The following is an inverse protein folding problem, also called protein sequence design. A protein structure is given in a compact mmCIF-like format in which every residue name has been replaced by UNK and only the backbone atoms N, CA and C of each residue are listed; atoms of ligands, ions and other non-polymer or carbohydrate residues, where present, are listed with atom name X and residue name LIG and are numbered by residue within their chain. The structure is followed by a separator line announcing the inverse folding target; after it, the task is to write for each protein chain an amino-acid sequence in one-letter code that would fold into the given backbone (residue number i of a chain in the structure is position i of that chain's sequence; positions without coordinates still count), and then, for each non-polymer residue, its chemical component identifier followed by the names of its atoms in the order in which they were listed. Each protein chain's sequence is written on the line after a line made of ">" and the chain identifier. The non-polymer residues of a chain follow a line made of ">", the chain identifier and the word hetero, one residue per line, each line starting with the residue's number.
data_IF_573564036193
#
_entry.id   IF_573564036193
#
_cell.length_a   1.000
_cell.length_b   1.000
_cell.length_c   1.000
_cell.angle_alpha   90.00
_cell.angle_beta   90.00
_cell.angle_gamma   90.00
#
_symmetry.space_group_name_H-M   'P 1'
#
loop_
_entity.id
_entity.type
_entity.pdbx_description
1 polymer ?
#
# COMPACT_ATOMS: atom_id res chain seq x y z
N UNK A 1 -2.36 -7.38 -20.25
CA UNK A 1 -2.65 -6.03 -19.07
C UNK A 1 -1.41 -5.83 -18.81
N UNK A 2 -0.81 -4.61 -18.89
CA UNK A 2 0.40 -4.54 -18.78
C UNK A 2 0.69 -4.01 -16.95
N UNK A 3 1.27 -4.63 -16.15
CA UNK A 3 2.05 -4.19 -15.07
C UNK A 3 1.41 -2.60 -14.48
N UNK A 4 2.40 -1.91 -15.11
CA UNK A 4 1.84 -0.72 -15.19
C UNK A 4 0.26 -0.19 -15.31
N UNK A 5 -0.32 -0.79 -16.11
CA UNK A 5 -1.99 -0.58 -16.41
C UNK A 5 -2.76 -0.76 -15.05
N UNK A 6 -2.09 -2.26 -14.66
CA UNK A 6 -3.06 -3.10 -13.33
C UNK A 6 -2.90 -1.78 -11.84
N UNK A 7 -1.25 -1.29 -11.84
CA UNK A 7 -0.77 -0.45 -10.51
C UNK A 7 -1.92 0.84 -10.99
N UNK A 8 -1.89 1.49 -11.85
CA UNK A 8 -2.48 2.39 -11.96
C UNK A 8 -4.26 2.39 -11.63
N UNK A 9 -4.74 1.47 -12.21
CA UNK A 9 -6.26 1.00 -12.27
C UNK A 9 -6.33 0.36 -10.47
N UNK A 10 -5.40 0.10 -9.76
CA UNK A 10 -5.54 -0.50 -8.23
C UNK A 10 -5.41 0.73 -7.53
N UNK A 11 -4.53 1.91 -8.17
CA UNK A 11 -3.96 3.03 -7.21
C UNK A 11 -5.42 3.88 -7.37
N UNK A 12 -6.29 4.10 -8.91
CA UNK A 12 -7.53 5.08 -8.73
C UNK A 12 -9.00 4.03 -7.43
N UNK A 13 -8.74 2.79 -7.65
CA UNK A 13 -9.71 1.93 -6.79
C UNK A 13 -9.59 2.49 -5.66
N UNK A 14 -7.72 2.49 -5.07
CA UNK A 14 -7.74 2.88 -3.91
C UNK A 14 -8.06 3.97 -3.30
N UNK A 15 -7.98 5.13 -3.95
CA UNK A 15 -7.90 6.67 -4.11
C UNK A 15 -9.78 6.71 -3.86
N UNK A 16 -10.15 6.12 -4.84
CA UNK A 16 -11.50 6.18 -4.95
C UNK A 16 -12.52 6.04 -3.47
N UNK A 17 -12.25 4.73 -2.86
CA UNK A 17 -12.17 4.27 -1.96
C UNK A 17 -12.18 4.37 -0.67
N UNK A 18 -11.24 5.48 -0.55
CA UNK A 18 -10.79 6.30 0.96
C UNK A 18 -11.25 7.37 0.08
N UNK A 19 -11.61 8.01 -0.78
CA UNK A 19 -12.58 9.25 -0.50
C UNK A 19 -13.78 9.13 -0.56
N UNK A 20 -14.44 7.96 -1.04
CA UNK A 20 -15.40 7.40 -0.17
C UNK A 20 -16.05 7.55 1.09
N UNK A 21 -15.05 7.01 1.73
CA UNK A 21 -14.94 6.44 3.52
C UNK A 21 -14.91 7.68 3.87
N UNK A 22 -13.81 8.57 3.46
CA UNK A 22 -13.51 9.97 4.39
C UNK A 22 -15.08 11.25 4.09
N UNK A 23 -16.25 11.01 3.08
CA UNK A 23 -16.68 11.86 2.86
C UNK A 23 -18.11 11.15 3.44
N UNK A 24 -18.08 9.54 3.47
CA UNK A 24 -18.91 9.24 4.93
C UNK A 24 -19.01 9.87 6.15
N UNK A 25 -17.86 10.39 6.49
CA UNK A 25 -17.39 10.74 7.94
C UNK A 25 -16.21 9.80 8.71
N UNK A 26 -15.46 8.96 8.28
CA UNK A 26 -14.43 8.21 8.53
C UNK A 26 -13.58 8.93 8.61
N UNK A 27 -12.83 8.59 9.61
CA UNK A 27 -11.87 9.64 9.72
C UNK A 27 -10.85 8.72 8.97
N UNK A 28 -9.41 9.62 8.36
CA UNK A 28 -8.84 9.06 7.12
C UNK A 28 -7.59 7.96 7.73
N UNK A 29 -7.30 8.33 8.94
CA UNK A 29 -6.80 7.23 9.71
C UNK A 29 -7.35 5.76 9.33
N UNK A 30 -8.17 5.88 9.92
CA UNK A 30 -9.12 4.41 10.11
C UNK A 30 -9.63 4.19 8.51
N UNK A 31 -9.86 4.79 7.65
CA UNK A 31 -10.19 4.28 6.87
C UNK A 31 -9.09 3.91 6.19
N UNK A 32 -7.89 4.49 6.33
CA UNK A 32 -6.62 3.44 5.40
C UNK A 32 -5.93 1.93 6.43
N UNK A 33 -6.31 2.27 7.38
CA UNK A 33 -6.15 1.09 8.01
C UNK A 33 -7.07 0.01 7.54
N UNK A 34 -7.99 0.23 7.66
CA UNK A 34 -9.42 -0.87 7.78
C UNK A 34 -9.01 -1.45 6.19
N UNK A 35 -8.62 -0.22 5.35
CA UNK A 35 -8.89 -0.71 3.82
C UNK A 35 -7.10 -1.88 3.82
N UNK A 36 -6.02 -1.31 4.39
CA UNK A 36 -5.28 -2.04 3.98
C UNK A 36 -4.97 -3.33 5.07
N UNK A 37 -5.96 -3.61 6.02
CA UNK A 37 -6.44 -5.01 6.89
C UNK A 37 -6.99 -5.58 6.07
N UNK A 38 -7.92 -5.20 5.31
CA UNK A 38 -9.01 -6.18 4.36
C UNK A 38 -8.50 -6.40 2.76
N UNK A 39 -7.30 -5.11 2.48
CA UNK A 39 -6.52 -5.93 1.15
C UNK A 39 -5.21 -7.18 1.85
N UNK A 40 -4.91 -6.64 3.02
CA UNK A 40 -4.40 -7.84 3.26
C UNK A 40 -4.80 -9.04 3.37
N UNK A 41 -5.78 -9.45 4.25
CA UNK A 41 -6.66 -10.21 4.05
C UNK A 41 -6.94 -11.43 3.16
N UNK A 42 -7.05 -10.18 2.36
CA UNK A 42 -7.36 -10.99 0.61
C UNK A 42 -6.77 -11.62 0.16
N UNK A 43 -5.47 -10.56 0.28
CA UNK A 43 -4.13 -11.54 -0.75
C UNK A 43 -4.26 -12.50 -0.06
N UNK A 44 -3.43 -12.51 1.33
CA UNK A 44 -3.36 -13.56 1.89
C UNK A 44 -4.63 -15.34 1.89
N UNK A 45 -5.70 -14.82 1.71
CA UNK A 45 -6.53 -15.67 1.56
C UNK A 45 -6.73 -16.51 -0.05
N UNK A 46 -6.03 -15.53 -0.75
CA UNK A 46 -5.43 -15.91 -2.31
C UNK A 46 -4.23 -16.41 -2.27
N UNK A 47 -3.75 -16.09 -1.71
CA UNK A 47 -2.31 -16.16 -1.93
C UNK A 47 -1.48 -17.34 -1.22
N UNK A 48 -2.28 -17.25 -0.10
CA UNK A 48 -1.83 -18.40 1.27
C UNK A 48 -0.93 -16.71 2.29
N UNK A 49 -0.67 -17.39 3.59
CA UNK A 49 -0.37 -16.81 4.50
C UNK A 49 1.35 -16.36 4.02
N UNK A 50 2.24 -17.36 3.93
CA UNK A 50 3.47 -17.19 3.71
C UNK A 50 3.44 -16.31 2.70
N UNK A 51 2.80 -16.02 1.42
CA UNK A 51 3.38 -15.10 0.80
C UNK A 51 2.81 -13.22 1.00
N UNK A 52 1.92 -13.81 1.48
CA UNK A 52 1.21 -12.10 2.10
C UNK A 52 2.43 -11.58 3.61
N UNK A 53 3.10 -12.55 4.07
CA UNK A 53 3.97 -12.04 5.15
C UNK A 53 5.48 -11.61 4.17
N UNK A 54 5.64 -12.46 3.36
CA UNK A 54 7.03 -12.09 2.42
C UNK A 54 6.91 -10.87 1.91
N UNK A 55 5.69 -10.58 1.36
CA UNK A 55 5.15 -8.77 0.57
C UNK A 55 5.03 -8.57 1.81
N UNK A 56 4.44 -8.35 2.66
CA UNK A 56 4.94 -7.43 3.90
C UNK A 56 6.61 -7.01 4.17
N UNK A 57 7.19 -8.03 4.22
CA UNK A 57 8.63 -7.88 4.42
C UNK A 57 9.36 -7.14 3.03
N UNK A 58 9.16 -7.32 2.26
CA UNK A 58 9.70 -6.62 0.72
C UNK A 58 9.48 -5.37 0.77
N UNK A 59 8.04 -5.16 0.82
CA UNK A 59 7.19 -3.68 1.37
C UNK A 59 8.23 -2.71 2.35
N UNK A 60 8.29 -3.38 3.74
CA UNK A 60 8.72 -2.77 4.71
C UNK A 60 10.62 -2.40 4.24
N UNK A 61 10.82 -3.38 3.76
CA UNK A 61 12.91 -3.29 3.03
C UNK A 61 12.89 -1.95 2.37
N UNK A 62 11.62 -2.05 1.10
CA UNK A 62 11.45 -0.74 0.17
C UNK A 62 11.33 0.42 0.54
N UNK A 63 10.95 0.49 1.93
CA UNK A 63 10.72 2.15 2.03
C UNK A 63 11.78 2.17 3.23
N UNK A 64 12.28 1.09 3.94
CA UNK A 64 13.60 1.60 4.55
C UNK A 64 14.86 1.80 3.53
N UNK A 65 14.82 1.60 2.21
CA UNK A 65 15.91 1.83 0.98
C UNK A 65 15.57 2.70 0.55
N UNK A 66 14.29 3.32 0.92
CA UNK A 66 14.04 4.80 -0.60
C UNK A 66 14.08 5.98 0.87
N UNK A 67 14.08 5.68 1.81
CA UNK A 67 14.48 6.68 2.86
C UNK A 67 16.00 6.98 3.52
N UNK A 68 16.17 5.80 2.80
CA UNK A 68 17.66 5.93 3.10
C UNK A 68 18.41 6.60 1.77
N UNK A 69 17.97 6.29 0.26
CA UNK A 69 18.44 6.86 -0.34
C UNK A 69 17.82 8.41 -0.14
N UNK A 70 16.39 8.43 -0.04
CA UNK A 70 16.41 10.75 0.13
C UNK A 70 17.03 11.04 0.94
N UNK A 71 17.63 10.56 2.12
CA UNK A 71 18.42 10.55 3.41
C UNK A 71 19.77 11.37 2.90
N UNK A 72 20.53 10.19 1.74
CA UNK A 72 21.52 10.03 1.41
C UNK A 72 21.94 11.37 0.08
N UNK A 73 20.51 11.65 -0.98
CA UNK A 73 20.95 12.55 -1.64
C UNK A 73 20.25 14.11 -0.84
N UNK A 74 19.87 14.09 0.41
CA UNK A 74 20.04 15.24 1.11
C UNK A 74 21.27 15.99 1.72
N UNK A 75 21.96 14.79 2.01
CA UNK A 75 23.05 14.85 2.51
C UNK A 75 24.56 14.88 2.04
N UNK A 76 24.44 14.60 0.63
CA UNK A 76 25.93 14.73 -0.51
C UNK A 76 24.71 15.49 -2.03
N UNK A 77 23.97 16.25 -1.36
CA UNK A 77 23.10 17.26 -2.60
C UNK A 77 23.39 18.30 -2.51
#
# INVERSE_FOLDING_TARGET
>A
MDVVEQREQAQAAWEFALAHLVKKGCEEEVALETMADVAFRTYADRQGPVAAVNLLRLMAQQIEDDHRRSLTALVYG
#
